data_IF_057734363543
#
_entry.id   IF_057734363543
#
_cell.length_a   1.000
_cell.length_b   1.000
_cell.length_c   1.000
_cell.angle_alpha   90.00
_cell.angle_beta   90.00
_cell.angle_gamma   90.00
#
_symmetry.space_group_name_H-M   'P 1'
#
loop_
_entity.id
_entity.type
_entity.pdbx_description
1 polymer ?
#
# COMPACT_ATOMS: atom_id res chain seq x y z
N UNK A 1 -13.65 -5.69 24.20
CA UNK A 1 -13.60 -4.63 22.92
C UNK A 1 -13.97 -5.96 21.64
N UNK A 2 -14.56 -4.92 20.88
CA UNK A 2 -15.08 -5.09 19.67
C UNK A 2 -14.47 -5.61 18.12
N UNK A 3 -14.73 -6.11 17.21
CA UNK A 3 -14.35 -6.01 16.11
C UNK A 3 -15.42 -5.28 15.38
N UNK A 4 -15.46 -4.13 14.63
CA UNK A 4 -16.02 -3.99 13.61
C UNK A 4 -15.98 -4.11 12.00
N UNK A 5 -15.89 -3.76 10.55
CA UNK A 5 -15.85 -3.53 9.74
C UNK A 5 -15.51 -4.78 9.20
N UNK A 6 -16.01 -5.82 9.49
CA UNK A 6 -15.02 -6.87 8.84
C UNK A 6 -15.83 -7.85 7.39
N UNK A 7 -16.39 -7.31 7.10
CA UNK A 7 -17.38 -7.73 6.02
C UNK A 7 -16.81 -7.80 4.47
N UNK A 8 -15.50 -7.04 4.52
CA UNK A 8 -14.34 -7.71 3.72
C UNK A 8 -13.18 -7.98 3.30
N UNK A 9 -13.56 -8.89 4.84
CA UNK A 9 -12.68 -10.01 5.21
C UNK A 9 -11.64 -10.84 4.26
N UNK A 10 -10.60 -11.10 3.66
CA UNK A 10 -9.71 -11.67 2.84
C UNK A 10 -8.64 -12.66 3.38
N UNK A 11 -8.56 -14.07 2.85
CA UNK A 11 -7.38 -14.66 3.69
C UNK A 11 -6.21 -14.15 2.16
N UNK A 12 -5.42 -13.45 3.13
CA UNK A 12 -4.27 -12.83 2.46
C UNK A 12 -2.81 -13.03 3.40
N UNK A 13 -1.62 -12.01 3.07
CA UNK A 13 -0.82 -12.13 3.77
C UNK A 13 -0.60 -11.42 5.03
N UNK A 14 -0.29 -11.53 6.16
CA UNK A 14 -0.17 -10.63 7.34
C UNK A 14 0.18 -9.18 7.00
N UNK A 15 1.27 -9.30 6.01
CA UNK A 15 1.70 -7.48 5.47
C UNK A 15 0.91 -6.64 5.15
N UNK A 16 -0.30 -6.90 4.45
CA UNK A 16 -1.20 -6.43 3.77
C UNK A 16 -2.07 -5.65 4.65
N UNK A 17 -2.63 -5.74 5.86
CA UNK A 17 -3.18 -5.08 7.34
C UNK A 17 -2.34 -4.25 7.71
N UNK A 18 -0.70 -4.58 7.98
CA UNK A 18 0.06 -3.46 8.76
C UNK A 18 0.39 -2.43 7.41
N UNK A 19 0.65 -3.11 6.07
CA UNK A 19 1.20 -2.16 5.37
C UNK A 19 -0.44 -1.10 5.26
N UNK A 20 -1.60 -1.31 5.30
CA UNK A 20 -2.72 -0.63 5.26
C UNK A 20 -2.73 0.44 6.26
N UNK A 21 -2.67 -0.32 7.84
CA UNK A 21 -2.30 1.03 8.61
C UNK A 21 -1.14 1.87 8.90
N UNK A 22 0.65 1.27 8.37
CA UNK A 22 1.21 2.21 8.57
C UNK A 22 1.55 3.31 7.16
N UNK A 23 0.76 2.72 6.05
CA UNK A 23 1.05 3.36 4.80
C UNK A 23 0.00 4.23 4.39
N UNK A 24 -1.01 4.85 5.27
CA UNK A 24 -2.81 5.55 5.02
C UNK A 24 -1.99 6.69 4.03
N UNK A 25 -2.86 6.88 3.17
CA UNK A 25 -2.50 7.80 2.31
C UNK A 25 -3.56 9.21 2.92
N UNK A 26 -4.06 9.37 4.27
CA UNK A 26 -4.44 9.88 4.90
C UNK A 26 -3.53 10.98 5.86
N UNK A 27 -2.68 10.10 6.16
CA UNK A 27 -1.45 10.73 7.21
C UNK A 27 -0.28 10.06 6.90
N UNK A 28 0.46 10.57 7.28
CA UNK A 28 2.33 10.11 7.38
C UNK A 28 2.42 9.64 8.66
N UNK A 29 3.07 8.48 8.52
CA UNK A 29 4.30 7.76 9.56
C UNK A 29 5.57 7.59 9.16
N UNK A 30 6.18 8.56 10.33
CA UNK A 30 7.76 8.32 10.40
C UNK A 30 8.23 6.77 9.89
N UNK A 31 9.25 7.10 9.11
CA UNK A 31 9.76 5.77 8.06
C UNK A 31 10.66 5.09 9.67
N UNK A 32 11.11 5.45 10.58
CA UNK A 32 11.75 4.94 11.71
C UNK A 32 10.64 3.74 12.83
N UNK A 33 9.85 4.95 12.74
CA UNK A 33 8.44 4.54 13.60
C UNK A 33 8.18 3.11 12.80
N UNK A 34 7.47 3.42 11.67
CA UNK A 34 7.12 1.91 10.25
C UNK A 34 7.96 1.04 10.81
N UNK A 35 9.11 1.11 10.68
CA UNK A 35 10.15 -0.42 10.54
C UNK A 35 10.14 -0.46 12.26
N UNK A 36 10.15 0.36 13.13
CA UNK A 36 9.72 -0.33 14.39
C UNK A 36 8.14 -1.19 15.02
N UNK A 37 7.24 -0.75 14.13
CA UNK A 37 6.20 -1.30 14.30
C UNK A 37 6.07 -2.53 13.59
N UNK A 38 6.86 -2.64 12.26
CA UNK A 38 6.94 -3.89 11.61
C UNK A 38 7.50 -5.24 12.20
N UNK A 39 8.83 -4.94 13.06
CA UNK A 39 9.51 -5.81 13.87
C UNK A 39 8.64 -6.35 14.81
N UNK A 40 8.21 -5.25 15.43
CA UNK A 40 7.29 -5.40 16.89
C UNK A 40 5.90 -6.39 16.55
N UNK A 41 5.42 -5.95 14.92
CA UNK A 41 4.14 -6.58 14.44
C UNK A 41 4.74 -8.24 14.42
N UNK A 42 5.95 -8.55 13.87
CA UNK A 42 6.03 -9.85 13.26
C UNK A 42 6.70 -10.63 14.79
N UNK A 43 7.48 -9.92 15.79
CA UNK A 43 7.62 -10.51 16.95
C UNK A 43 6.19 -11.11 17.45
N UNK A 44 5.42 -10.53 17.78
CA UNK A 44 3.92 -10.62 18.51
C UNK A 44 3.17 -11.83 17.56
N UNK A 45 3.48 -11.62 16.36
CA UNK A 45 2.72 -12.62 15.47
C UNK A 45 3.57 -14.23 14.92
N UNK A 46 4.46 -14.19 15.60
CA UNK A 46 5.38 -15.28 15.32
C UNK A 46 6.21 -15.51 14.24
N UNK A 47 6.76 -14.31 13.39
CA UNK A 47 7.15 -14.40 12.21
C UNK A 47 8.42 -13.37 12.05
N UNK A 48 8.54 -14.02 11.36
CA UNK A 48 10.64 -12.93 11.11
C UNK A 48 10.42 -11.88 10.21
N UNK A 49 11.03 -10.28 10.67
CA UNK A 49 10.70 -9.46 9.97
C UNK A 49 11.97 -9.51 8.93
N UNK A 50 12.06 -10.33 7.90
CA UNK A 50 12.87 -11.09 7.42
C UNK A 50 12.37 -10.03 5.29
N UNK A 51 13.52 -10.71 4.75
CA UNK A 51 13.53 -10.40 3.66
C UNK A 51 12.23 -10.97 2.68
N UNK A 52 11.82 -12.25 3.15
CA UNK A 52 10.45 -12.40 2.28
C UNK A 52 9.37 -11.65 3.12
N UNK A 53 8.93 -11.70 4.32
CA UNK A 53 8.32 -10.56 4.43
C UNK A 53 8.40 -9.45 4.31
N UNK A 54 9.33 -8.74 3.92
CA UNK A 54 9.58 -7.47 3.44
C UNK A 54 9.08 -7.39 1.97
N UNK A 55 9.12 -8.58 1.34
CA UNK A 55 8.77 -8.83 -0.37
C UNK A 55 7.33 -8.60 -0.16
N UNK A 56 7.05 -9.42 0.63
CA UNK A 56 5.24 -9.86 0.66
C UNK A 56 5.02 -7.93 1.15
N UNK A 57 5.32 -7.27 2.17
CA UNK A 57 5.06 -6.17 2.65
C UNK A 57 5.08 -4.95 0.99
N UNK A 58 6.14 -5.41 0.60
CA UNK A 58 6.36 -4.21 -1.05
C UNK A 58 5.27 -4.52 -2.12
N UNK A 59 5.10 -6.10 -2.02
CA UNK A 59 4.20 -6.49 -3.26
C UNK A 59 3.01 -6.07 -2.53
N UNK A 60 2.08 -6.30 -1.45
CA UNK A 60 0.86 -6.20 -1.31
C UNK A 60 0.64 -4.25 -0.93
N UNK A 61 1.84 -3.47 -0.73
CA UNK A 61 1.81 -2.44 -0.54
C UNK A 61 1.72 -1.86 -2.03
N UNK A 62 2.35 -2.38 -3.05
CA UNK A 62 2.17 -1.70 -4.30
C UNK A 62 1.00 -1.92 -4.99
N UNK A 63 -0.15 -3.39 -4.91
CA UNK A 63 -0.90 -3.74 -5.38
C UNK A 63 -1.55 -2.55 -4.70
N UNK A 64 -1.87 -2.31 -3.48
CA UNK A 64 -2.84 -1.80 -2.68
C UNK A 64 -2.87 -0.17 -3.41
N UNK A 65 -1.66 0.54 -3.38
CA UNK A 65 -1.58 1.65 -3.80
C UNK A 65 -2.43 1.99 -5.21
N UNK A 66 -1.89 0.85 -5.89
CA UNK A 66 -2.54 0.57 -7.63
C UNK A 66 -4.26 0.92 -7.49
N UNK A 67 -4.61 0.01 -6.60
CA UNK A 67 -5.81 -0.02 -6.41
C UNK A 67 -6.26 1.47 -5.79
N UNK A 68 -5.78 2.20 -4.96
CA UNK A 68 -5.89 3.25 -4.21
C UNK A 68 -5.80 4.12 -5.37
N UNK A 69 -5.10 4.55 -6.13
CA UNK A 69 -5.13 5.47 -7.25
C UNK A 69 -6.79 5.36 -8.47
N UNK A 70 -7.38 4.05 -8.28
CA UNK A 70 -8.23 4.53 -8.97
C UNK A 70 -9.12 5.11 -8.37
N UNK A 71 -9.48 4.73 -6.89
CA UNK A 71 -10.81 5.31 -5.66
C UNK A 71 -10.73 6.88 -5.93
N UNK A 72 -9.87 8.00 -5.89
CA UNK A 72 -10.34 9.45 -6.07
C UNK A 72 -10.81 9.54 -7.28
N UNK A 73 -10.26 9.08 -8.39
CA UNK A 73 -11.17 9.32 -9.98
C UNK A 73 -12.31 8.78 -9.92
N UNK A 74 -12.62 7.66 -9.53
CA UNK A 74 -13.82 6.55 -9.32
C UNK A 74 -15.00 7.90 -8.10
N UNK A 75 -14.55 7.92 -7.01
CA UNK A 75 -15.41 8.54 -6.31
C UNK A 75 -15.58 10.19 -6.50
N UNK A 76 -14.58 11.04 -7.38
CA UNK A 76 -15.06 12.49 -7.89
C UNK A 76 -16.01 11.72 -9.28
N UNK A 77 -16.07 10.77 -10.27
CA UNK A 77 -17.49 10.17 -11.28
C UNK A 77 -18.47 9.87 -11.01
N UNK A 78 -18.59 9.30 -9.76
CA UNK A 78 -20.12 8.46 -9.54
C UNK A 78 -20.05 9.26 -8.31
N UNK A 79 -19.52 10.34 -7.49
CA UNK A 79 -19.98 10.82 -6.30
C UNK A 79 -20.39 12.08 -5.80
N UNK A 80 -19.58 12.77 -7.22
CA UNK A 80 -19.07 14.22 -6.85
C UNK A 80 -17.96 14.37 -5.53
N UNK A 81 -17.26 13.89 -5.39
CA UNK A 81 -16.39 14.07 -4.58
C UNK A 81 -14.84 14.35 -5.22
N UNK A 82 -14.70 15.44 -5.34
CA UNK A 82 -13.04 15.85 -6.21
C UNK A 82 -12.47 15.95 -4.73
N UNK A 83 -12.48 16.11 -3.50
CA UNK A 83 -11.24 16.16 -2.43
C UNK A 83 -10.50 15.07 -2.26
N UNK A 84 -11.13 13.94 -2.74
CA UNK A 84 -10.22 13.04 -2.66
C UNK A 84 -9.16 12.58 -3.57
N UNK A 85 -9.04 13.44 -4.41
CA UNK A 85 -7.56 13.70 -5.62
C UNK A 85 -6.69 14.63 -4.79
N UNK A 86 -7.30 15.06 -3.91
CA UNK A 86 -5.93 15.33 -3.03
C UNK A 86 -4.75 14.45 -2.57
N UNK A 87 -4.70 13.36 -2.65
CA UNK A 87 -4.04 12.04 -1.89
C UNK A 87 -3.44 11.33 -3.29
N UNK A 88 -3.59 11.39 -4.78
CA UNK A 88 -3.03 11.03 -5.73
C UNK A 88 -1.51 11.36 -5.61
N UNK A 89 -0.54 11.99 -5.25
CA UNK A 89 0.65 12.96 -4.92
C UNK A 89 1.92 11.65 -4.04
N UNK A 90 0.11 11.71 -2.97
CA UNK A 90 0.80 10.56 -2.29
C UNK A 90 1.15 9.23 -2.32
N UNK A 91 0.01 9.11 -2.68
CA UNK A 91 -0.42 7.59 -3.51
C UNK A 91 0.78 7.39 -4.41
N UNK A 92 1.23 7.98 -5.52
CA UNK A 92 2.31 7.86 -6.38
C UNK A 92 3.44 8.05 -5.51
N UNK A 93 4.06 8.69 -5.21
CA UNK A 93 5.27 8.67 -3.79
C UNK A 93 5.26 7.37 -3.47
N UNK A 94 4.20 7.18 -2.60
CA UNK A 94 4.35 5.20 -2.32
C UNK A 94 4.30 4.57 -3.12
N UNK A 95 4.00 4.35 -3.83
CA UNK A 95 4.23 3.36 -5.12
C UNK A 95 5.44 3.02 -5.45
N UNK A 96 6.04 4.20 -6.05
CA UNK A 96 7.55 4.33 -6.87
C UNK A 96 8.07 3.86 -5.59
N UNK A 97 8.26 3.65 -4.21
CA UNK A 97 8.55 3.77 -2.99
C UNK A 97 8.81 2.08 -3.13
N UNK A 98 7.56 1.44 -3.35
CA UNK A 98 7.88 -0.48 -3.73
C UNK A 98 7.42 -0.29 -4.61
N UNK A 99 7.37 0.04 -5.67
CA UNK A 99 8.23 -0.36 -7.60
C UNK A 99 9.82 -0.35 -7.33
N UNK A 100 10.92 0.40 -6.25
CA UNK A 100 12.09 0.26 -5.92
C UNK A 100 12.10 -0.98 -5.49
N UNK A 101 11.04 -1.87 -4.72
CA UNK A 101 11.86 -2.95 -4.02
C UNK A 101 12.04 -4.61 -5.21
N UNK A 102 12.98 -5.26 -5.15
CA UNK A 102 13.35 -6.68 -6.00
C UNK A 102 11.81 -7.06 -6.67
N UNK A 103 11.02 -7.40 -5.86
CA UNK A 103 9.66 -8.30 -5.80
C UNK A 103 8.91 -7.32 -6.65
N UNK A 104 8.89 -6.56 -6.67
CA UNK A 104 7.80 -5.35 -7.70
C UNK A 104 8.58 -5.60 -9.11
N UNK A 105 9.86 -5.90 -9.40
CA UNK A 105 10.09 -5.81 -10.71
C UNK A 105 9.32 -6.18 -11.90
N UNK A 106 8.70 -7.24 -11.85
CA UNK A 106 7.82 -7.25 -13.26
C UNK A 106 6.97 -6.58 -12.80
N UNK A 107 6.13 -6.22 -11.97
CA UNK A 107 5.28 -4.81 -12.32
C UNK A 107 5.90 -3.30 -12.34
N UNK A 108 6.84 -3.48 -12.29
CA UNK A 108 7.36 -2.23 -12.66
C UNK A 108 7.43 -2.35 -14.36
N UNK A 109 8.27 -3.00 -14.68
CA UNK A 109 8.54 -3.30 -15.98
C UNK A 109 7.56 -3.32 -16.75
N UNK A 110 6.18 -4.00 -16.14
CA UNK A 110 4.67 -3.67 -16.66
C UNK A 110 4.10 -2.48 -17.03
N UNK A 111 4.14 -1.43 -15.96
CA UNK A 111 3.73 -0.04 -15.26
C UNK A 111 4.74 0.40 -16.78
N UNK A 112 6.26 0.32 -16.49
CA UNK A 112 6.60 1.24 -17.46
C UNK A 112 6.37 1.17 -18.98
N UNK A 113 6.02 -0.29 -19.18
CA UNK A 113 5.55 -0.64 -21.07
C UNK A 113 4.29 -0.16 -21.28
N UNK A 114 3.44 0.05 -20.85
CA UNK A 114 1.95 0.47 -20.69
C UNK A 114 1.64 1.28 -20.31
N UNK A 115 1.66 1.99 -19.64
CA UNK A 115 1.32 3.67 -19.10
C UNK A 115 2.24 4.86 -20.00
N UNK A 116 1.05 5.82 -20.11
CA UNK A 116 1.58 6.74 -20.79
C UNK A 116 3.05 6.95 -20.10
N UNK A 117 3.77 8.21 -20.76
CA UNK A 117 5.12 8.35 -20.12
C UNK A 117 4.42 9.36 -19.05
N UNK A 118 4.85 9.51 -17.54
CA UNK A 118 4.55 10.68 -16.50
C UNK A 118 3.14 10.23 -15.97
N UNK A 119 2.75 9.24 -16.06
CA UNK A 119 1.48 8.79 -14.99
C UNK A 119 1.60 8.30 -13.88
N UNK A 120 2.95 8.28 -13.75
CA UNK A 120 3.44 7.01 -12.19
C UNK A 120 3.79 8.75 -11.73
#
# INVERSE_FOLDING_TARGET
MGLIDFQDAILTHPAYDLNSLLEDARRDVNRDLAAKLITRFCGKAGLAADADFMAAYAVSGAQRKLKNLGFPVRSDKLYGKPQYRALHPRLKRHLKIYLAHPACAPLKTWLETYLPEGAL
#
